data_IF_474952052669
#
_entry.id   IF_474952052669
#
_cell.length_a   1.000
_cell.length_b   1.000
_cell.length_c   1.000
_cell.angle_alpha   90.00
_cell.angle_beta   90.00
_cell.angle_gamma   90.00
#
_symmetry.space_group_name_H-M   'P 1'
#
loop_
_entity.id
_entity.type
_entity.pdbx_description
1 polymer ?
#
# COMPACT_ATOMS: atom_id res chain seq x y z
N UNK A 1 -7.48 11.57 -21.54
CA UNK A 1 -5.80 11.14 -21.90
C UNK A 1 -5.65 10.30 -20.20
N UNK A 2 -5.69 9.25 -19.84
CA UNK A 2 -4.89 8.50 -18.53
C UNK A 2 -3.09 8.93 -18.68
N UNK A 3 -3.46 9.50 -17.69
CA UNK A 3 -1.78 10.28 -17.16
C UNK A 3 -0.46 9.22 -17.19
N UNK A 4 0.78 9.72 -17.36
CA UNK A 4 1.80 8.80 -16.90
C UNK A 4 1.45 7.66 -15.86
N UNK A 5 2.25 6.72 -15.51
CA UNK A 5 2.61 5.68 -15.18
C UNK A 5 3.73 6.51 -13.97
N UNK A 6 4.04 7.28 -12.54
CA UNK A 6 5.27 7.46 -12.51
C UNK A 6 6.22 6.69 -11.68
N UNK A 7 5.87 5.70 -11.02
CA UNK A 7 6.70 4.77 -10.53
C UNK A 7 5.96 3.74 -9.72
N UNK A 8 7.10 2.58 -8.91
CA UNK A 8 6.08 1.46 -8.41
C UNK A 8 6.38 2.07 -6.91
N UNK A 9 5.52 1.90 -5.95
CA UNK A 9 5.52 2.47 -4.53
C UNK A 9 5.68 1.34 -3.53
N UNK A 10 6.82 1.49 -2.55
CA UNK A 10 7.45 0.42 -1.72
C UNK A 10 8.01 -0.95 -2.39
N UNK A 11 8.16 -1.83 -2.02
CA UNK A 11 8.82 -2.85 -2.45
C UNK A 11 8.38 -2.95 -4.25
N UNK A 12 9.03 -3.82 -4.89
CA UNK A 12 8.59 -3.72 -6.61
C UNK A 12 7.85 -4.73 -6.82
N UNK A 13 7.04 -5.92 -6.24
CA UNK A 13 6.05 -6.52 -6.49
C UNK A 13 5.69 -7.49 -4.59
N UNK A 14 4.20 -7.69 -4.12
CA UNK A 14 3.99 -8.54 -3.32
C UNK A 14 3.63 -10.01 -4.28
N UNK A 15 3.23 -11.01 -3.20
CA UNK A 15 3.16 -12.58 -4.32
C UNK A 15 2.48 -13.00 -3.50
N UNK A 16 1.22 -13.41 -3.06
CA UNK A 16 0.47 -15.02 -2.25
C UNK A 16 -0.07 -15.74 -3.41
N UNK A 17 0.34 -17.15 -2.95
CA UNK A 17 0.00 -18.12 -4.28
C UNK A 17 0.73 -17.58 -5.58
N UNK A 18 -0.29 -17.87 -6.33
CA UNK A 18 -0.23 -17.29 -7.78
C UNK A 18 -0.71 -15.96 -8.38
N UNK A 19 -1.03 -15.01 -7.43
CA UNK A 19 -1.71 -13.73 -6.95
C UNK A 19 -0.59 -13.30 -7.16
N UNK A 20 0.06 -11.93 -7.87
CA UNK A 20 1.17 -10.88 -7.90
C UNK A 20 0.24 -9.72 -7.94
N UNK A 21 0.83 -8.49 -7.23
CA UNK A 21 0.76 -7.32 -7.03
C UNK A 21 1.61 -6.06 -7.10
N UNK A 22 1.28 -5.10 -7.63
CA UNK A 22 2.25 -3.56 -7.58
C UNK A 22 1.38 -2.76 -7.25
N UNK A 23 2.11 -1.87 -6.24
CA UNK A 23 1.32 -0.78 -6.19
C UNK A 23 2.39 0.34 -6.68
N UNK A 24 2.00 1.32 -7.34
CA UNK A 24 2.37 2.69 -7.82
C UNK A 24 1.48 3.89 -7.61
N UNK A 25 2.29 4.93 -8.55
CA UNK A 25 1.55 6.21 -8.70
C UNK A 25 0.79 6.61 -9.87
N UNK A 26 -0.17 7.35 -10.52
CA UNK A 26 -0.84 7.92 -11.24
C UNK A 26 -1.17 9.46 -11.18
N UNK A 27 -1.08 9.91 -11.68
CA UNK A 27 -1.76 11.42 -11.63
C UNK A 27 -3.16 11.15 -12.41
N UNK A 28 -4.28 12.05 -11.53
CA UNK A 28 -5.36 12.36 -12.31
C UNK A 28 -5.73 13.26 -13.23
N UNK A 29 -6.51 12.95 -13.76
CA UNK A 29 -6.92 14.65 -15.02
C UNK A 29 -6.41 16.05 -14.33
N UNK A 30 -6.73 15.67 -13.14
CA UNK A 30 -6.58 17.55 -12.00
C UNK A 30 -5.03 17.27 -11.60
N UNK A 31 -4.08 16.63 -11.86
CA UNK A 31 -2.72 16.71 -12.10
C UNK A 31 -2.22 16.01 -10.32
N UNK A 32 -3.48 15.54 -9.67
CA UNK A 32 -3.01 14.67 -8.17
C UNK A 32 -2.63 14.00 -8.22
N UNK A 33 -1.64 13.13 -7.08
CA UNK A 33 -1.22 12.37 -7.20
C UNK A 33 -2.66 11.20 -6.59
N UNK A 34 -2.27 10.10 -7.31
CA UNK A 34 -3.51 8.72 -6.91
C UNK A 34 -2.78 7.41 -6.61
N UNK A 35 -2.82 6.85 -5.68
CA UNK A 35 -2.43 5.06 -4.57
C UNK A 35 -2.98 4.13 -6.01
N UNK A 36 -2.80 3.69 -6.63
CA UNK A 36 -3.07 2.60 -7.58
C UNK A 36 -2.20 1.11 -7.09
N UNK A 37 -3.14 -0.12 -7.18
CA UNK A 37 -2.89 -1.37 -7.47
C UNK A 37 -2.98 -1.94 -8.93
N UNK A 38 -2.19 -2.59 -9.34
CA UNK A 38 -2.21 -3.79 -9.99
C UNK A 38 -2.09 -5.05 -9.17
N UNK A 39 -3.06 -6.18 -9.82
CA UNK A 39 -2.84 -7.49 -9.46
C UNK A 39 -3.35 -8.38 -10.86
N UNK A 40 -2.05 -9.25 -10.83
CA UNK A 40 -2.40 -10.56 -11.86
C UNK A 40 -2.43 -11.66 -11.03
N UNK A 41 -3.72 -12.77 -11.29
CA UNK A 41 -4.00 -13.90 -11.07
C UNK A 41 -3.31 -15.05 -12.18
N UNK A 42 -2.29 -15.30 -11.78
CA UNK A 42 -2.11 -16.09 -13.22
C UNK A 42 -2.69 -17.05 -12.92
N UNK A 43 -3.36 -18.09 -11.88
CA UNK A 43 -4.21 -19.24 -12.32
C UNK A 43 -5.22 -18.92 -13.51
N UNK A 44 -6.39 -17.76 -13.05
CA UNK A 44 -7.15 -17.19 -13.63
C UNK A 44 -6.87 -16.85 -15.14
N UNK A 45 -5.80 -16.32 -15.16
CA UNK A 45 -5.30 -15.51 -16.75
C UNK A 45 -5.76 -14.05 -16.67
N UNK A 46 -5.97 -13.69 -15.38
CA UNK A 46 -6.74 -12.50 -15.18
C UNK A 46 -5.84 -11.43 -14.61
N UNK A 47 -5.95 -10.49 -14.77
CA UNK A 47 -5.68 -8.73 -14.53
C UNK A 47 -6.73 -8.10 -13.91
N UNK A 48 -6.05 -6.97 -13.09
CA UNK A 48 -7.10 -5.85 -12.24
C UNK A 48 -6.09 -4.92 -12.11
N UNK A 49 -6.62 -3.76 -12.00
CA UNK A 49 -5.97 -2.44 -11.83
C UNK A 49 -7.22 -1.70 -10.75
N UNK A 50 -6.79 -0.65 -9.97
CA UNK A 50 -7.97 0.24 -9.50
C UNK A 50 -7.27 1.09 -8.26
N UNK A 51 -8.53 1.77 -7.72
CA UNK A 51 -7.47 2.97 -7.24
C UNK A 51 -7.50 2.29 -5.22
N UNK A 52 -6.13 2.04 -4.64
CA UNK A 52 -6.17 1.75 -2.87
C UNK A 52 -6.70 2.92 -2.67
N UNK A 53 -6.25 4.29 -2.79
CA UNK A 53 -6.72 5.57 -2.02
C UNK A 53 -7.49 6.89 -3.05
N UNK A 54 -8.56 7.03 -2.83
CA UNK A 54 -9.15 8.20 -3.44
C UNK A 54 -8.73 9.58 -3.17
N UNK A 55 -8.20 10.63 -4.14
CA UNK A 55 -8.28 11.95 -3.51
C UNK A 55 -9.30 13.00 -3.57
N UNK A 56 -9.66 13.57 -2.64
CA UNK A 56 -8.62 14.66 -1.70
C UNK A 56 -8.75 13.04 -0.58
N UNK A 57 -7.61 12.99 -0.17
CA UNK A 57 -7.26 11.75 0.82
C UNK A 57 -5.32 11.42 0.86
N UNK A 58 -5.00 10.69 1.71
CA UNK A 58 -3.90 10.68 2.30
C UNK A 58 -2.63 10.99 1.34
N UNK A 59 -1.90 11.84 1.38
CA UNK A 59 -0.86 11.60 0.38
C UNK A 59 0.25 10.74 1.00
N UNK A 60 0.02 9.27 1.00
CA UNK A 60 0.56 8.45 1.25
C UNK A 60 1.78 7.94 0.01
N UNK A 61 2.97 7.64 0.78
CA UNK A 61 3.81 7.25 0.34
C UNK A 61 4.18 5.63 0.57
N UNK A 62 3.45 5.07 -0.26
CA UNK A 62 3.57 3.16 -0.02
C UNK A 62 5.45 2.65 0.19
N UNK A 63 5.30 2.77 1.24
CA UNK A 63 6.73 1.72 1.95
C UNK A 63 6.63 0.13 1.64
N UNK A 64 6.07 -0.36 2.35
CA UNK A 64 5.99 -1.95 2.05
C UNK A 64 4.64 -2.40 2.30
N UNK A 65 4.45 -3.64 1.91
CA UNK A 65 2.95 -4.08 1.42
C UNK A 65 3.01 -5.54 1.46
N UNK A 66 1.96 -6.44 2.20
CA UNK A 66 2.26 -7.80 1.72
C UNK A 66 0.68 -8.45 1.89
N UNK A 67 0.81 -9.49 0.70
CA UNK A 67 -0.69 -10.48 1.08
C UNK A 67 -0.85 -11.31 2.13
N UNK A 68 -1.80 -11.23 3.30
CA UNK A 68 -1.95 -12.26 4.00
C UNK A 68 -2.79 -13.32 3.48
N UNK A 69 -4.02 -13.18 2.87
CA UNK A 69 -4.48 -14.15 2.31
C UNK A 69 -4.68 -13.51 0.60
N UNK A 70 -5.24 -14.13 -0.05
CA UNK A 70 -5.26 -14.13 -1.04
C UNK A 70 -6.48 -12.82 -1.31
N UNK A 71 -7.27 -12.81 -0.48
CA UNK A 71 -8.17 -11.72 -0.54
C UNK A 71 -7.92 -10.44 0.77
N UNK A 72 -7.10 -10.48 1.26
CA UNK A 72 -6.27 -9.33 2.23
C UNK A 72 -4.95 -9.17 2.46
N UNK A 73 -4.63 -7.69 2.39
CA UNK A 73 -3.42 -6.78 1.70
C UNK A 73 -3.50 -5.85 3.16
N UNK A 74 -2.40 -6.08 3.68
CA UNK A 74 -1.72 -4.99 4.66
C UNK A 74 -0.69 -3.81 4.06
N UNK A 75 -0.79 -2.89 4.40
CA UNK A 75 0.28 -1.46 3.70
C UNK A 75 0.78 -1.04 4.73
N UNK A 76 2.06 -0.67 4.41
CA UNK A 76 2.95 0.27 5.13
C UNK A 76 3.12 1.87 4.60
N UNK A 77 2.21 2.56 5.04
CA UNK A 77 2.89 4.05 4.34
C UNK A 77 2.62 5.03 5.08
N UNK A 78 3.77 6.10 4.56
CA UNK A 78 4.16 7.40 5.49
C UNK A 78 2.72 8.43 4.85
N UNK A 79 2.15 8.82 5.81
CA UNK A 79 1.23 10.18 5.61
C UNK A 79 2.25 11.27 5.73
N UNK A 80 2.21 11.99 4.31
CA UNK A 80 3.08 13.04 4.08
C UNK A 80 2.17 14.43 4.30
N UNK A 81 0.77 14.34 5.00
CA UNK A 81 0.15 15.61 5.15
C UNK A 81 0.09 15.56 7.01
N UNK A 82 0.56 14.70 7.75
CA UNK A 82 0.41 14.44 8.76
C UNK A 82 1.81 15.00 9.76
N UNK A 83 2.83 15.32 8.95
CA UNK A 83 4.48 15.52 9.10
C UNK A 83 5.48 14.23 9.35
N UNK A 84 4.50 13.13 8.78
CA UNK A 84 5.42 11.64 8.15
C UNK A 84 5.20 10.14 9.39
N UNK A 85 3.40 10.68 10.22
CA UNK A 85 3.58 9.38 11.21
C UNK A 85 2.96 8.25 9.61
N UNK A 86 3.82 7.20 10.27
CA UNK A 86 3.65 5.86 9.74
C UNK A 86 1.97 5.00 9.94
N UNK A 87 1.32 4.99 8.37
CA UNK A 87 -0.29 4.19 8.83
C UNK A 87 0.23 3.01 8.14
N UNK A 88 0.04 1.87 9.31
CA UNK A 88 -0.57 0.19 8.85
C UNK A 88 -1.64 0.26 8.49
N UNK A 89 -2.22 -0.08 7.26
CA UNK A 89 -3.16 -0.34 7.03
C UNK A 89 -3.47 -1.50 6.39
N UNK A 90 -4.69 -1.99 6.74
CA UNK A 90 -5.56 -3.85 6.39
C UNK A 90 -6.81 -3.29 5.11
N UNK A 91 -6.36 -3.78 4.32
CA UNK A 91 -7.50 -3.82 3.43
C UNK A 91 -7.93 -5.28 2.74
N UNK A 92 -9.25 -5.33 3.21
CA UNK A 92 -10.05 -6.42 2.04
C UNK A 92 -10.62 -5.93 0.75
N UNK A 93 -9.86 -7.12 -0.32
CA UNK A 93 -9.49 -7.21 -1.47
C UNK A 93 -11.06 -7.60 -1.87
N UNK A 94 -11.51 -6.99 -2.86
CA UNK A 94 -12.72 -7.58 -3.50
C UNK A 94 -12.46 -8.21 -4.61
N UNK A 95 -13.67 -9.26 -5.17
CA UNK A 95 -13.84 -9.80 -6.66
C UNK A 95 -12.64 -10.85 -6.83
N UNK A 96 -12.59 -11.53 -8.13
CA UNK A 96 -11.83 -12.11 -8.65
C UNK A 96 -11.45 -12.30 -10.11
N UNK A 97 -10.14 -11.61 -10.45
CA UNK A 97 -9.54 -11.15 -9.92
C UNK A 97 -9.86 -9.41 -8.86
N UNK A 98 -9.23 -9.47 -7.58
CA UNK A 98 -9.79 -7.74 -7.02
C UNK A 98 -10.06 -6.73 -7.97
N UNK A 99 -11.33 -6.16 -7.79
CA UNK A 99 -11.15 -4.67 -8.62
C UNK A 99 -11.64 -3.80 -7.81
N UNK A 100 -11.65 -4.03 -6.36
CA UNK A 100 -11.74 -2.44 -5.71
C UNK A 100 -11.07 -3.09 -4.16
N UNK A 101 -10.89 -2.28 -3.59
CA UNK A 101 -10.38 -2.48 -2.13
C UNK A 101 -11.26 -1.88 -0.84
N UNK A 102 -12.04 -2.34 0.13
CA UNK A 102 -12.62 -1.92 1.49
C UNK A 102 -11.39 -2.04 2.51
N UNK A 103 -11.35 -0.45 2.92
CA UNK A 103 -10.03 -0.45 4.54
C UNK A 103 -10.72 -1.00 5.43
N UNK A 104 -10.68 -1.46 5.80
CA UNK A 104 -11.20 -2.31 7.05
C UNK A 104 -10.50 -1.77 8.74
N UNK A 105 -8.99 -1.16 8.66
CA UNK A 105 -8.38 -0.79 9.73
C UNK A 105 -7.60 0.09 9.46
N UNK A 106 -6.84 1.23 10.26
CA UNK A 106 -5.52 1.82 10.34
C UNK A 106 -4.95 2.01 11.52
N UNK A 107 -3.97 1.53 11.63
CA UNK A 107 -2.82 1.95 13.05
C UNK A 107 -1.80 2.87 12.46
N UNK A 108 -1.71 4.17 13.46
CA UNK A 108 -0.75 4.90 13.39
C UNK A 108 0.12 4.61 14.14
N UNK A 109 1.44 4.83 13.63
CA UNK A 109 3.12 4.01 14.35
C UNK A 109 3.52 5.92 14.26
N UNK A 110 5.04 5.42 15.03
CA UNK A 110 5.86 6.44 14.92
C UNK A 110 5.20 8.04 15.53
N UNK A 111 6.11 9.07 15.45
CA UNK A 111 6.16 10.36 15.36
C UNK A 111 6.19 11.38 14.20
N UNK A 112 6.61 12.43 13.90
CA UNK A 112 6.76 13.35 13.09
C UNK A 112 7.78 12.89 12.04
N UNK A 113 8.05 12.91 11.67
CA UNK A 113 9.19 12.19 10.50
C UNK A 113 9.60 11.07 10.99
N UNK A 114 8.90 9.79 10.76
CA UNK A 114 8.92 8.93 11.20
C UNK A 114 9.70 8.03 9.52
N UNK A 115 10.38 7.24 9.14
CA UNK A 115 10.07 6.48 7.65
C UNK A 115 10.22 4.71 7.85
N UNK A 116 9.14 4.75 7.43
CA UNK A 116 8.78 3.08 6.99
C UNK A 116 10.41 2.28 6.41
N UNK A 117 10.33 1.29 6.59
CA UNK A 117 11.30 0.64 5.99
C UNK A 117 11.14 -0.79 5.49
N UNK A 118 10.33 -1.92 6.80
CA UNK A 118 9.05 -2.68 5.89
C UNK A 118 8.39 -3.20 6.94
N UNK A 119 7.36 -4.26 6.48
CA UNK A 119 6.51 -4.81 6.94
C UNK A 119 6.29 -6.63 6.73
N UNK A 120 6.84 -7.31 7.25
CA UNK A 120 6.59 -8.91 7.22
C UNK A 120 5.55 -9.21 7.88
N UNK A 121 5.23 -10.70 8.06
CA UNK A 121 4.36 -11.24 8.15
C UNK A 121 4.89 -12.47 9.19
N UNK A 122 4.47 -13.08 10.26
CA UNK A 122 5.61 -14.07 10.93
C UNK A 122 4.82 -15.29 11.06
N UNK A 123 5.16 -16.37 11.26
CA UNK A 123 4.78 -17.61 11.12
C UNK A 123 3.14 -17.73 12.43
N UNK A 124 3.52 -17.13 13.38
CA UNK A 124 2.52 -16.87 14.19
C UNK A 124 1.05 -15.58 14.14
N UNK A 125 1.34 -15.52 12.33
CA UNK A 125 0.36 -14.77 11.43
C UNK A 125 0.27 -13.27 12.21
N UNK A 126 1.35 -12.92 13.11
CA UNK A 126 1.57 -11.60 13.31
C UNK A 126 2.28 -10.40 12.56
N UNK A 127 2.00 -9.64 12.44
CA UNK A 127 2.46 -8.15 11.57
C UNK A 127 4.19 -7.69 12.55
N UNK A 128 5.15 -7.91 11.69
CA UNK A 128 5.89 -6.87 12.17
C UNK A 128 6.34 -6.17 11.56
N UNK A 129 6.27 -4.72 11.96
CA UNK A 129 6.83 -3.57 11.04
C UNK A 129 8.67 -2.97 11.54
N UNK A 130 9.14 -2.87 10.90
CA UNK A 130 10.36 -1.99 11.39
C UNK A 130 10.17 -0.73 10.53
N UNK A 131 10.47 0.53 11.67
CA UNK A 131 10.92 1.77 10.61
C UNK A 131 12.19 2.36 11.83
N UNK A 132 12.35 3.87 11.17
CA UNK A 132 13.20 4.72 11.77
C UNK A 132 12.54 5.78 12.16
N UNK A 133 12.57 6.31 13.40
CA UNK A 133 12.50 8.09 13.71
C UNK A 133 13.53 8.65 14.12
N UNK A 134 13.08 9.79 13.17
CA UNK A 134 14.39 11.31 13.48
C UNK A 134 14.64 11.57 14.74
N UNK A 135 15.16 10.73 15.49
CA UNK A 135 15.23 10.79 17.08
C UNK A 135 15.58 12.55 17.11
N UNK A 136 15.05 13.55 17.86
CA UNK A 136 15.61 15.04 17.87
C UNK A 136 16.50 14.68 18.66
N UNK A 137 17.33 15.47 18.58
CA UNK A 137 18.34 15.96 19.02
C UNK A 137 18.17 16.72 20.42
N UNK A 138 18.25 16.29 21.54
CA UNK A 138 17.39 16.37 22.99
C UNK A 138 18.17 17.71 23.42
#
# INVERSE_FOLDING_TARGET
MDSAYIGPLGKSMATYGTRTAVIYQKLNLSSQLETWIYVSDSDAGQTSHFRLHPYPGYPQRENDYIFTSASELWTLSNDTSAGGHLLVSQYQLNGSPPTSATLLSTTSLGDSNSAGESLIRLQSGALMVAWSEQGLNA
#
